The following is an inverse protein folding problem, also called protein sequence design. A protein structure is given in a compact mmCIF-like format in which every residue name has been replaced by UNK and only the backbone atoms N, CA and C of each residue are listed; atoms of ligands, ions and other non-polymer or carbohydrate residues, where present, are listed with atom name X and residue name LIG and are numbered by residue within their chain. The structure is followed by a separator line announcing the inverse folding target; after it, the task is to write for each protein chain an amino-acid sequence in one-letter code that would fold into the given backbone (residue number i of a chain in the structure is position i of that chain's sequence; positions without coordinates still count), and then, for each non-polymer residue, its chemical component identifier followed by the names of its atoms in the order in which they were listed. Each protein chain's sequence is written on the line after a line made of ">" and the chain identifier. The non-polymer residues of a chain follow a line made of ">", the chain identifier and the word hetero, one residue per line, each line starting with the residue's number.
data_IF_328427234975
#
_entry.id   IF_328427234975
#
_cell.length_a   1.000
_cell.length_b   1.000
_cell.length_c   1.000
_cell.angle_alpha   90.00
_cell.angle_beta   90.00
_cell.angle_gamma   90.00
#
_symmetry.space_group_name_H-M   'P 1'
#
loop_
_entity.id
_entity.type
_entity.pdbx_description
1 polymer ?
#
# COMPACT_ATOMS: atom_id res chain seq x y z
N UNK A 1 3.51 -19.15 -3.37
CA UNK A 1 3.22 -19.04 -4.54
C UNK A 1 2.67 -17.98 -4.26
N UNK A 2 3.31 -16.58 -4.96
CA UNK A 2 3.05 -15.40 -5.15
C UNK A 2 1.58 -14.85 -5.70
N UNK A 3 0.17 -14.37 -5.50
CA UNK A 3 -0.57 -14.27 -6.03
C UNK A 3 0.01 -12.41 -6.46
N UNK A 4 -0.89 -12.62 -8.01
CA UNK A 4 0.24 -11.95 -8.99
C UNK A 4 -1.34 -10.70 -9.37
N UNK A 5 -1.81 -9.62 -8.77
CA UNK A 5 -2.33 -8.64 -9.64
C UNK A 5 -2.22 -8.49 -11.01
N UNK A 6 -2.76 -8.86 -11.67
CA UNK A 6 -3.06 -8.34 -13.28
C UNK A 6 -3.79 -7.03 -13.75
N UNK A 7 -3.12 -6.06 -13.67
CA UNK A 7 -4.23 -4.99 -14.67
C UNK A 7 -4.52 -5.23 -16.27
N UNK A 8 -5.55 -5.11 -16.73
CA UNK A 8 -5.93 -5.27 -17.93
C UNK A 8 -6.36 -4.14 -18.67
N UNK A 9 -5.54 -3.65 -20.06
CA UNK A 9 -5.94 -2.43 -20.90
C UNK A 9 -7.01 -2.68 -21.73
N UNK A 10 -8.17 -2.18 -21.91
CA UNK A 10 -9.04 -1.96 -23.01
C UNK A 10 -8.74 -1.33 -23.96
N UNK A 11 -9.23 -1.88 -25.64
CA UNK A 11 -8.56 -1.29 -26.48
C UNK A 11 -9.92 -0.49 -27.06
N UNK A 12 -9.44 0.85 -27.14
CA UNK A 12 -10.86 1.72 -27.64
C UNK A 12 -11.31 1.53 -28.92
N UNK A 13 -12.91 1.64 -29.28
CA UNK A 13 -13.01 1.09 -30.44
C UNK A 13 -13.29 2.99 -31.07
N UNK A 14 -13.25 3.84 -32.01
CA UNK A 14 -13.52 4.90 -32.41
C UNK A 14 -14.94 4.93 -33.60
N UNK A 15 -16.17 5.47 -32.43
CA UNK A 15 -16.57 5.90 -33.70
C UNK A 15 -17.42 6.80 -32.95
N UNK A 16 -17.61 8.39 -33.36
CA UNK A 16 -18.40 9.50 -32.94
C UNK A 16 -19.83 9.15 -34.30
N UNK A 17 -20.72 9.17 -33.78
CA UNK A 17 -21.30 11.03 -33.96
C UNK A 17 -22.86 11.13 -33.11
N UNK A 18 -23.00 12.32 -32.61
CA UNK A 18 -24.11 12.96 -33.00
C UNK A 18 -25.70 12.60 -32.35
N UNK A 19 -26.03 13.58 -31.37
CA UNK A 19 -27.50 13.91 -31.39
C UNK A 19 -28.68 13.28 -29.88
N UNK A 20 -28.53 14.64 -29.11
CA UNK A 20 -29.95 14.70 -28.20
C UNK A 20 -31.02 13.17 -28.24
N UNK A 21 -31.50 12.87 -26.88
CA UNK A 21 -32.29 13.23 -26.52
C UNK A 21 -32.91 12.02 -24.89
N UNK A 22 -33.31 12.70 -24.18
CA UNK A 22 -33.78 12.11 -23.00
C UNK A 22 -35.14 11.30 -22.78
N UNK A 23 -34.60 10.01 -22.17
CA UNK A 23 -35.79 9.20 -22.13
C UNK A 23 -35.39 8.04 -21.34
N UNK A 24 -36.41 8.36 -20.30
CA UNK A 24 -36.52 7.27 -19.01
C UNK A 24 -36.31 5.85 -19.38
N UNK A 25 -35.54 5.30 -18.85
CA UNK A 25 -35.15 3.41 -19.12
C UNK A 25 -35.45 2.89 -18.36
N UNK A 26 -36.65 2.20 -17.54
CA UNK A 26 -36.57 1.01 -16.81
C UNK A 26 -35.51 0.09 -16.77
N UNK A 27 -34.57 -0.47 -15.87
CA UNK A 27 -33.72 -1.31 -15.95
C UNK A 27 -34.63 -3.18 -16.16
N UNK A 28 -34.78 -3.64 -17.04
CA UNK A 28 -34.57 -4.51 -17.46
C UNK A 28 -33.40 -5.58 -17.54
N UNK A 29 -33.05 -6.73 -15.98
CA UNK A 29 -31.89 -7.28 -16.24
C UNK A 29 -32.18 -8.50 -17.60
N UNK A 30 -31.20 -8.60 -18.10
CA UNK A 30 -30.66 -9.30 -19.15
C UNK A 30 -29.89 -10.66 -18.17
N UNK A 31 -30.71 -11.55 -18.12
CA UNK A 31 -30.18 -12.93 -17.61
C UNK A 31 -29.10 -13.68 -18.38
N UNK A 32 -28.28 -13.82 -18.64
CA UNK A 32 -26.98 -14.73 -19.34
C UNK A 32 -25.52 -13.90 -18.93
N UNK A 33 -24.73 -14.70 -18.50
CA UNK A 33 -23.52 -15.62 -17.82
C UNK A 33 -22.42 -14.97 -19.25
N UNK A 34 -22.43 -14.32 -19.76
CA UNK A 34 -21.12 -14.13 -21.02
C UNK A 34 -19.80 -14.03 -20.38
N UNK A 35 -19.07 -15.45 -20.28
CA UNK A 35 -17.80 -15.72 -20.11
C UNK A 35 -17.01 -14.56 -20.90
N UNK A 36 -16.34 -14.10 -20.22
CA UNK A 36 -15.55 -12.92 -20.82
C UNK A 36 -14.36 -13.55 -20.89
N UNK A 37 -13.54 -14.57 -21.68
CA UNK A 37 -12.04 -14.72 -22.21
C UNK A 37 -11.28 -13.29 -22.34
N UNK A 38 -10.07 -13.13 -21.62
CA UNK A 38 -8.99 -12.26 -21.62
C UNK A 38 -7.70 -12.82 -21.98
N UNK A 39 -7.40 -12.65 -23.43
CA UNK A 39 -6.08 -13.21 -23.59
C UNK A 39 -5.10 -12.38 -23.32
N UNK A 40 -4.31 -11.95 -22.34
CA UNK A 40 -2.91 -11.00 -21.98
C UNK A 40 -1.67 -11.42 -22.64
N UNK A 41 -1.44 -10.73 -23.63
CA UNK A 41 0.34 -10.15 -24.19
C UNK A 41 1.01 -10.12 -22.45
N UNK A 42 1.79 -10.96 -21.92
CA UNK A 42 1.82 -10.36 -20.76
C UNK A 42 3.76 -9.46 -21.77
N UNK A 43 4.11 -8.88 -21.21
CA UNK A 43 5.28 -8.00 -21.57
C UNK A 43 6.13 -8.54 -19.87
N UNK A 44 7.53 -9.19 -20.07
CA UNK A 44 8.00 -10.19 -18.79
C UNK A 44 9.11 -9.25 -18.58
N UNK A 45 9.00 -8.86 -17.36
CA UNK A 45 9.58 -8.03 -16.76
C UNK A 45 9.24 -6.64 -15.80
N UNK A 46 8.00 -6.42 -16.16
CA UNK A 46 7.53 -5.10 -15.52
C UNK A 46 6.80 -5.03 -14.35
N UNK A 47 6.91 -6.32 -14.28
CA UNK A 47 5.69 -7.21 -13.13
C UNK A 47 6.57 -7.73 -11.76
N UNK A 48 7.57 -7.63 -11.60
CA UNK A 48 8.47 -7.98 -10.55
C UNK A 48 9.12 -6.68 -9.97
N UNK A 49 9.19 -5.89 -10.53
CA UNK A 49 9.43 -4.42 -9.47
C UNK A 49 8.40 -3.55 -9.00
N UNK A 50 7.11 -3.78 -9.67
CA UNK A 50 6.69 -3.07 -8.97
C UNK A 50 5.83 -3.85 -7.78
N UNK A 51 6.12 -4.73 -7.61
CA UNK A 51 5.35 -6.16 -6.14
C UNK A 51 6.58 -5.66 -5.42
N UNK A 52 7.80 -5.57 -5.57
CA UNK A 52 8.84 -5.13 -4.43
C UNK A 52 8.73 -3.77 -4.55
N UNK A 53 8.48 -2.55 -4.78
CA UNK A 53 8.02 -1.48 -4.21
C UNK A 53 6.89 -1.08 -3.22
N UNK A 54 5.30 -1.93 -3.68
CA UNK A 54 4.28 -1.94 -2.63
C UNK A 54 4.80 -2.71 -1.90
N UNK A 55 5.39 -4.24 -1.63
CA UNK A 55 5.53 -4.91 -0.52
C UNK A 55 6.51 -3.92 0.37
N UNK A 56 7.52 -2.96 0.25
CA UNK A 56 8.56 -2.22 0.71
C UNK A 56 7.87 -1.27 1.57
N UNK A 57 6.56 -0.45 1.36
CA UNK A 57 5.80 0.52 1.52
C UNK A 57 5.08 -0.53 2.78
N UNK A 58 4.28 -1.53 2.51
CA UNK A 58 3.63 -2.00 3.23
C UNK A 58 4.06 -2.55 4.74
N UNK A 59 5.73 -2.61 4.82
CA UNK A 59 6.36 -3.33 5.76
C UNK A 59 6.76 -2.22 6.81
N UNK A 60 7.36 -1.34 6.33
CA UNK A 60 7.46 0.23 7.35
C UNK A 60 6.76 0.88 8.16
N UNK A 61 5.38 0.56 8.21
CA UNK A 61 4.67 0.91 9.25
C UNK A 61 4.68 0.15 10.53
N UNK A 62 5.49 0.14 11.52
CA UNK A 62 5.98 -0.27 12.85
C UNK A 62 5.60 1.29 13.47
N UNK A 63 4.39 1.80 12.87
CA UNK A 63 3.63 3.41 13.47
C UNK A 63 3.25 3.14 14.87
N UNK A 64 3.58 3.29 16.15
CA UNK A 64 2.68 4.03 16.74
C UNK A 64 1.86 4.51 16.15
N UNK A 65 0.28 3.59 16.32
CA UNK A 65 -0.68 4.80 16.35
C UNK A 65 -1.02 5.57 17.41
N UNK A 66 -0.73 6.61 17.20
CA UNK A 66 -1.02 7.73 18.46
C UNK A 66 -2.70 7.90 18.53
N UNK A 67 -2.70 7.72 19.54
CA UNK A 67 -4.16 8.00 20.65
C UNK A 67 -4.58 9.53 19.33
N UNK A 68 -5.86 9.22 18.96
CA UNK A 68 -6.17 10.10 18.45
C UNK A 68 -6.69 11.70 19.10
N UNK A 69 -5.20 12.45 18.61
CA UNK A 69 -5.54 13.92 19.46
C UNK A 69 -4.42 14.61 18.13
N UNK A 70 -4.62 15.02 17.54
CA UNK A 70 -4.46 16.17 16.32
C UNK A 70 -3.35 14.78 15.28
N UNK A 71 -3.98 15.53 13.83
CA UNK A 71 -3.62 14.86 12.67
C UNK A 71 -2.12 15.05 12.19
N UNK A 72 -1.38 13.91 12.54
CA UNK A 72 0.12 13.94 12.94
C UNK A 72 0.47 14.79 10.93
N UNK A 73 1.25 15.53 10.93
CA UNK A 73 1.66 15.67 9.37
C UNK A 73 2.34 14.45 8.80
N UNK A 74 2.30 14.40 7.39
CA UNK A 74 3.05 13.47 6.88
C UNK A 74 4.34 13.04 7.05
N UNK A 75 5.26 14.12 7.56
CA UNK A 75 6.27 14.16 8.55
C UNK A 75 6.47 13.19 9.49
N UNK A 76 5.69 13.75 10.11
CA UNK A 76 5.66 13.00 12.11
C UNK A 76 5.11 11.23 11.30
N UNK A 77 4.03 11.12 10.54
CA UNK A 77 3.90 9.99 9.63
C UNK A 77 4.70 9.04 9.33
N UNK A 78 5.67 9.90 8.64
CA UNK A 78 7.19 9.08 8.24
C UNK A 78 7.83 9.04 9.11
N UNK A 79 7.67 9.50 10.33
CA UNK A 79 8.88 9.31 11.59
C UNK A 79 10.16 10.31 11.47
N UNK A 80 9.84 11.15 10.99
CA UNK A 80 10.85 12.14 10.88
C UNK A 80 10.83 13.77 11.94
N UNK A 81 11.68 13.46 12.74
CA UNK A 81 12.20 14.48 13.38
C UNK A 81 12.43 15.63 13.20
N UNK A 82 11.65 17.06 13.89
CA UNK A 82 12.54 18.44 13.21
C UNK A 82 11.94 19.00 12.10
N UNK A 83 12.14 20.01 11.84
CA UNK A 83 11.74 20.73 11.01
C UNK A 83 12.22 20.83 8.94
N UNK A 84 12.38 18.82 8.93
CA UNK A 84 12.92 18.44 7.39
C UNK A 84 11.93 18.92 6.29
N UNK A 85 12.81 19.54 5.58
CA UNK A 85 12.40 19.69 4.35
C UNK A 85 12.44 18.95 3.83
N UNK A 86 13.89 18.29 2.87
CA UNK A 86 13.84 17.20 2.40
C UNK A 86 14.84 15.63 2.95
N UNK A 87 14.39 14.29 2.37
CA UNK A 87 14.50 13.33 2.49
C UNK A 87 14.82 12.33 0.74
N UNK A 88 16.37 12.08 0.90
CA UNK A 88 16.77 11.59 -0.45
C UNK A 88 17.17 9.95 0.55
N UNK A 89 16.48 8.97 0.01
CA UNK A 89 16.52 7.76 0.36
C UNK A 89 17.00 6.89 -1.01
N UNK A 90 18.29 6.13 -0.37
CA UNK A 90 19.71 5.48 -1.29
C UNK A 90 18.92 4.29 -1.10
N UNK A 91 18.81 3.22 -1.74
CA UNK A 91 19.30 1.80 -1.72
C UNK A 91 19.02 1.13 -2.73
N UNK A 92 20.51 0.41 -2.78
CA UNK A 92 21.10 -0.36 -3.91
C UNK A 92 21.14 0.07 -5.33
N UNK A 93 19.80 0.50 -6.36
CA UNK A 93 19.73 1.17 -7.45
C UNK A 93 18.60 2.41 -7.40
N UNK A 94 17.81 1.98 -6.17
CA UNK A 94 16.92 2.98 -6.02
C UNK A 94 17.08 4.16 -5.24
N UNK A 95 16.46 5.18 -5.88
CA UNK A 95 16.77 6.51 -5.39
C UNK A 95 14.96 6.91 -5.00
N UNK A 96 14.55 7.64 -3.53
CA UNK A 96 13.98 8.38 -3.43
C UNK A 96 13.84 9.38 -3.03
N UNK A 97 13.35 10.46 -3.32
CA UNK A 97 14.06 11.95 -2.91
C UNK A 97 12.13 12.64 -2.22
N UNK A 98 12.08 12.35 -1.02
CA UNK A 98 10.79 13.39 -0.70
C UNK A 98 10.91 14.43 -0.46
N UNK A 99 9.86 15.61 -0.48
CA UNK A 99 10.48 16.92 -0.29
C UNK A 99 8.87 17.75 0.70
N UNK A 100 8.69 18.21 1.84
CA UNK A 100 7.68 18.58 2.96
C UNK A 100 7.84 19.92 2.97
N UNK A 101 6.76 20.50 3.16
CA UNK A 101 6.38 22.30 2.91
C UNK A 101 6.67 22.31 4.79
N UNK A 102 6.86 23.75 4.98
CA UNK A 102 6.70 24.01 6.00
C UNK A 102 5.89 23.68 7.35
N UNK A 103 4.76 22.97 6.85
CA UNK A 103 3.96 23.08 7.92
C UNK A 103 4.15 20.71 7.77
N UNK A 104 4.77 20.41 7.09
CA UNK A 104 5.50 18.77 7.01
C UNK A 104 4.58 18.05 6.30
N UNK A 105 3.78 18.78 5.33
CA UNK A 105 3.07 17.84 3.85
C UNK A 105 3.87 17.37 3.56
N UNK A 106 3.81 16.57 2.77
CA UNK A 106 4.50 15.60 1.41
C UNK A 106 3.97 16.21 0.71
N UNK A 107 4.79 17.22 -0.30
CA UNK A 107 4.47 17.91 -1.72
C UNK A 107 5.12 17.21 -2.93
N UNK A 108 5.91 16.66 -2.89
CA UNK A 108 6.82 16.06 -3.69
C UNK A 108 7.34 14.48 -3.47
N UNK A 109 7.05 13.63 -4.14
CA UNK A 109 8.34 12.37 -4.47
C UNK A 109 8.88 12.25 -5.67
N UNK A 110 9.99 12.02 -5.59
CA UNK A 110 10.24 11.83 -7.20
C UNK A 110 11.15 10.12 -6.28
N UNK A 111 10.46 9.21 -7.22
CA UNK A 111 11.19 8.07 -7.22
C UNK A 111 11.81 7.23 -8.36
N UNK A 112 12.98 6.90 -8.62
CA UNK A 112 13.63 6.81 -9.59
C UNK A 112 14.96 5.57 -9.66
N UNK A 113 15.60 5.29 -10.58
CA UNK A 113 16.88 4.30 -10.30
C UNK A 113 17.79 4.31 -11.30
N UNK A 114 18.95 3.50 -11.53
CA UNK A 114 19.45 3.36 -12.88
C UNK A 114 18.59 3.12 -13.98
N UNK A 115 18.89 3.90 -15.04
CA UNK A 115 17.96 4.06 -16.31
C UNK A 115 17.25 2.21 -16.84
N UNK A 116 16.32 2.38 -16.39
CA UNK A 116 15.44 0.82 -17.11
C UNK A 116 14.86 1.49 -18.65
N UNK A 117 15.31 0.60 -19.96
CA UNK A 117 15.28 0.80 -20.86
C UNK A 117 13.59 1.58 -21.60
N UNK A 118 12.98 1.31 -20.34
CA UNK A 118 11.58 1.94 -20.65
C UNK A 118 10.74 3.18 -20.64
N UNK A 119 11.82 4.05 -20.15
CA UNK A 119 11.16 5.31 -20.53
C UNK A 119 10.41 6.19 -19.21
N UNK A 120 10.04 5.38 -18.46
CA UNK A 120 8.58 5.32 -17.10
C UNK A 120 9.39 6.16 -16.06
N UNK A 121 10.90 5.56 -15.87
CA UNK A 121 11.23 6.40 -14.91
C UNK A 121 12.68 8.21 -14.87
N UNK A 122 12.84 8.29 -13.71
CA UNK A 122 11.79 8.56 -12.78
C UNK A 122 10.23 9.08 -12.86
N UNK A 123 9.49 8.29 -11.77
CA UNK A 123 8.31 8.88 -11.46
C UNK A 123 7.94 9.69 -10.44
N UNK A 124 7.57 10.68 -10.84
CA UNK A 124 7.17 12.11 -9.46
C UNK A 124 5.62 12.06 -9.55
N UNK A 125 5.45 12.05 -7.78
CA UNK A 125 4.16 12.36 -7.55
C UNK A 125 4.16 13.54 -6.95
N UNK A 126 3.10 14.14 -7.03
CA UNK A 126 2.73 15.41 -6.61
C UNK A 126 1.67 15.50 -5.73
N UNK A 127 1.34 16.05 -4.48
CA UNK A 127 0.39 16.18 -3.73
C UNK A 127 -0.37 17.35 -3.33
N UNK A 128 -1.25 17.25 -3.00
CA UNK A 128 -2.10 18.52 -3.04
C UNK A 128 -3.55 18.45 -1.90
N UNK A 129 -3.44 19.44 -1.43
CA UNK A 129 -4.22 19.48 -0.05
C UNK A 129 -5.01 20.87 -0.04
N UNK A 130 -6.17 20.72 0.49
CA UNK A 130 -7.14 21.31 0.87
C UNK A 130 -6.93 22.88 2.43
N UNK A 131 -7.87 23.72 2.56
CA UNK A 131 -7.46 24.79 3.59
C UNK A 131 -7.24 24.16 4.64
N UNK A 132 -7.79 22.74 5.07
CA UNK A 132 -7.49 21.99 6.48
C UNK A 132 -6.56 20.92 6.21
N UNK A 133 -5.66 21.13 5.88
CA UNK A 133 -4.24 20.12 5.40
C UNK A 133 -4.62 19.06 5.18
N UNK A 134 -5.80 18.49 4.37
CA UNK A 134 -5.99 17.27 4.64
C UNK A 134 -5.90 17.20 2.58
N UNK A 135 -5.10 15.54 2.43
CA UNK A 135 -4.88 15.41 1.20
C UNK A 135 -5.75 15.37 0.13
N UNK A 136 -6.04 15.88 -0.93
CA UNK A 136 -7.18 15.85 -1.64
C UNK A 136 -6.94 15.01 -3.14
N UNK A 137 -5.52 15.56 -3.67
CA UNK A 137 -4.82 14.42 -4.77
C UNK A 137 -4.04 14.34 -4.73
N UNK A 138 -3.03 12.63 -5.49
CA UNK A 138 -2.08 12.57 -5.94
C UNK A 138 -1.97 12.56 -7.36
N UNK A 139 -1.21 12.79 -8.02
CA UNK A 139 -0.58 12.84 -9.80
C UNK A 139 0.59 12.15 -9.81
N UNK A 140 0.64 11.65 -10.70
CA UNK A 140 1.74 10.83 -10.87
C UNK A 140 2.06 10.99 -12.33
N UNK A 141 3.31 11.45 -12.63
CA UNK A 141 4.11 11.70 -13.60
C UNK A 141 5.40 10.61 -14.07
N UNK A 142 5.79 10.88 -15.41
CA UNK A 142 6.78 10.35 -15.65
C UNK A 142 8.16 11.30 -16.02
N UNK A 143 8.86 10.22 -16.57
CA UNK A 143 10.49 11.37 -16.97
C UNK A 143 10.28 12.61 -17.64
N UNK A 144 9.28 12.43 -18.52
CA UNK A 144 8.90 13.27 -19.68
C UNK A 144 7.43 14.74 -19.08
N UNK A 145 7.42 14.21 -18.04
CA UNK A 145 6.10 15.29 -16.94
C UNK A 145 5.06 14.51 -17.60
N UNK A 146 5.10 13.57 -18.38
CA UNK A 146 3.41 13.11 -18.72
C UNK A 146 2.50 12.83 -17.91
N UNK A 147 1.44 12.78 -17.53
CA UNK A 147 0.36 12.25 -16.52
C UNK A 147 -0.19 11.08 -16.94
N UNK A 148 0.60 9.75 -15.59
CA UNK A 148 0.44 8.84 -15.99
C UNK A 148 -1.07 8.27 -15.12
N UNK A 149 -1.00 9.04 -13.67
CA UNK A 149 -2.21 8.21 -13.12
C UNK A 149 -2.35 9.73 -12.23
N UNK A 150 -3.83 9.79 -11.94
CA UNK A 150 -4.26 10.48 -10.62
C UNK A 150 -5.15 9.86 -9.55
N UNK A 151 -4.92 10.47 -8.64
CA UNK A 151 -5.91 9.60 -7.26
C UNK A 151 -6.50 10.99 -6.68
N UNK A 152 -7.64 11.01 -6.17
CA UNK A 152 -8.54 12.17 -5.50
C UNK A 152 -9.24 11.40 -4.74
N UNK A 153 -8.93 12.20 -3.60
CA UNK A 153 -9.65 12.15 -1.95
C UNK A 153 -10.88 12.73 -2.01
N UNK A 154 -12.06 12.38 -1.24
CA UNK A 154 -13.35 12.77 -0.85
C UNK A 154 -13.12 12.81 0.22
N UNK A 155 -13.79 13.88 1.14
CA UNK A 155 -13.90 13.53 2.72
C UNK A 155 -15.38 13.52 2.60
N UNK A 156 -15.78 13.11 4.14
CA UNK A 156 -17.55 13.58 4.53
C UNK A 156 -17.43 14.86 5.33
N UNK A 157 -18.29 15.04 5.30
CA UNK A 157 -18.59 16.15 7.03
C UNK A 157 -17.85 16.59 8.26
N UNK A 158 -17.70 15.52 8.55
CA UNK A 158 -17.04 14.80 9.81
C UNK A 158 -15.47 14.80 9.31
N UNK A 159 -14.74 14.85 8.45
CA UNK A 159 -13.85 14.95 7.94
C UNK A 159 -12.57 13.62 7.57
N UNK A 160 -13.48 12.24 7.04
CA UNK A 160 -13.15 11.37 7.38
C UNK A 160 -12.69 10.93 5.63
N UNK A 161 -12.11 10.56 5.44
CA UNK A 161 -11.83 10.15 3.70
C UNK A 161 -12.69 9.07 3.19
N UNK A 162 -13.91 9.38 2.74
CA UNK A 162 -15.04 8.46 2.42
C UNK A 162 -14.77 8.39 0.85
N UNK A 163 -14.11 8.53 0.53
CA UNK A 163 -13.54 7.88 -1.20
C UNK A 163 -12.68 8.07 -1.34
N UNK A 164 -11.77 7.66 -2.91
CA UNK A 164 -10.48 8.05 -3.13
C UNK A 164 -11.27 7.01 -4.87
N UNK A 165 -10.73 8.16 -6.05
CA UNK A 165 -10.94 8.40 -7.20
C UNK A 165 -9.92 7.69 -8.22
N UNK A 166 -9.78 6.91 -8.77
CA UNK A 166 -7.76 6.84 -9.79
C UNK A 166 -8.77 6.54 -11.03
N UNK A 167 -7.76 7.48 -11.65
CA UNK A 167 -7.84 7.33 -13.26
C UNK A 167 -6.28 7.04 -13.74
N UNK A 168 -6.37 7.01 -14.80
CA UNK A 168 -4.99 7.21 -16.05
C UNK A 168 -5.03 8.51 -16.05
N UNK A 169 -3.76 8.76 -16.77
CA UNK A 169 -3.21 9.63 -17.39
C UNK A 169 -4.40 10.35 -18.55
N UNK A 170 -4.87 9.41 -19.84
CA UNK A 170 -5.81 9.60 -20.59
C UNK A 170 -7.16 9.78 -20.19
N UNK A 171 -7.34 10.02 -18.71
CA UNK A 171 -8.98 10.14 -18.41
C UNK A 171 -9.44 8.98 -18.03
N UNK A 172 -8.85 7.58 -18.66
CA UNK A 172 -9.87 6.44 -18.57
C UNK A 172 -9.87 5.77 -16.75
N UNK A 173 -11.30 5.72 -16.24
CA UNK A 173 -11.44 5.19 -14.81
C UNK A 173 -10.72 3.70 -14.57
N UNK A 174 -9.73 4.42 -13.91
CA UNK A 174 -9.50 2.82 -12.68
C UNK A 174 -9.78 2.22 -11.74
N UNK A 175 -10.08 3.05 -10.98
CA UNK A 175 -10.73 2.25 -9.65
C UNK A 175 -12.07 3.29 -8.89
N UNK A 176 -12.27 2.89 -8.04
CA UNK A 176 -13.12 3.75 -6.98
C UNK A 176 -12.76 3.13 -5.70
N UNK A 177 -12.50 3.64 -4.11
CA UNK A 177 -12.44 2.91 -2.99
C UNK A 177 -13.19 3.95 -2.20
N UNK A 178 -14.18 3.12 -1.38
CA UNK A 178 -15.00 3.78 -0.45
C UNK A 178 -14.89 3.17 1.33
N UNK A 179 -14.70 4.37 1.92
CA UNK A 179 -14.50 4.09 3.53
C UNK A 179 -15.53 3.90 4.64
N UNK A 180 -15.87 3.22 5.28
CA UNK A 180 -16.57 3.77 6.15
C UNK A 180 -16.07 3.88 7.61
N UNK A 181 -16.30 4.70 8.40
CA UNK A 181 -15.56 4.99 9.55
C UNK A 181 -16.46 4.51 10.98
N UNK A 182 -16.20 4.40 12.22
CA UNK A 182 -16.92 4.70 13.58
C UNK A 182 -17.55 6.14 13.76
N UNK A 183 -17.81 5.94 15.16
CA UNK A 183 -18.06 7.43 15.66
C UNK A 183 -16.88 8.03 16.30
N UNK A 184 -15.88 7.34 16.29
CA UNK A 184 -14.28 7.36 16.99
C UNK A 184 -13.51 7.89 15.52
N UNK A 185 -14.11 8.16 14.35
CA UNK A 185 -13.12 8.27 12.95
C UNK A 185 -12.39 7.00 12.69
N UNK A 186 -12.58 5.75 13.07
CA UNK A 186 -11.62 5.11 12.95
C UNK A 186 -12.07 4.52 11.91
N UNK A 187 -11.45 3.98 10.92
CA UNK A 187 -12.27 3.06 9.60
C UNK A 187 -12.75 1.86 9.79
N UNK A 188 -13.71 1.39 9.62
CA UNK A 188 -13.84 0.06 9.89
C UNK A 188 -14.16 -0.65 9.02
N UNK A 189 -14.60 -0.82 7.87
CA UNK A 189 -14.47 -0.82 6.60
C UNK A 189 -14.23 -0.27 5.21
N UNK A 190 -13.47 -0.68 4.35
CA UNK A 190 -13.14 -0.52 2.62
C UNK A 190 -13.63 -1.35 1.44
N UNK A 191 -13.56 -0.45 0.78
CA UNK A 191 -14.71 -1.16 -0.28
C UNK A 191 -13.96 -0.92 -1.33
N UNK A 192 -13.71 -1.64 -2.41
CA UNK A 192 -12.87 -1.11 -3.44
C UNK A 192 -13.57 -1.94 -4.54
N UNK A 193 -13.59 -0.88 -5.82
CA UNK A 193 -14.53 -1.19 -7.10
C UNK A 193 -13.22 -1.03 -8.43
N UNK A 194 -14.03 -2.56 -9.29
CA UNK A 194 -12.92 -2.35 -10.59
C UNK A 194 -14.23 -1.73 -11.54
N UNK A 195 -14.51 -0.76 -11.76
CA UNK A 195 -15.83 -0.21 -13.02
C UNK A 195 -17.20 0.11 -11.76
N UNK A 196 -18.07 -1.05 -11.47
CA UNK A 196 -19.50 -1.09 -11.11
C UNK A 196 -19.33 -2.32 -9.61
N UNK A 197 -18.23 -3.43 -10.23
CA UNK A 197 -17.85 -4.66 -9.09
C UNK A 197 -17.38 -4.07 -8.22
N UNK A 198 -17.31 -4.22 -7.02
CA UNK A 198 -16.88 -4.74 -5.53
C UNK A 198 -15.87 -5.58 -5.97
N UNK A 199 -14.56 -5.44 -5.90
CA UNK A 199 -13.35 -6.74 -5.92
C UNK A 199 -13.02 -7.02 -4.70
N UNK A 200 -12.56 -6.05 -4.33
CA UNK A 200 -11.67 -6.26 -2.89
C UNK A 200 -13.04 -5.47 -2.13
N UNK A 201 -12.88 -6.63 -0.04
CA UNK A 201 -13.03 -5.66 0.99
C UNK A 201 -11.85 -5.59 2.08
N UNK A 202 -11.92 -4.47 2.90
CA UNK A 202 -11.22 -4.71 4.24
C UNK A 202 -12.04 -4.31 5.06
N UNK A 203 -11.89 -5.16 6.29
CA UNK A 203 -12.59 -5.31 8.03
C UNK A 203 -11.95 -4.78 8.83
N UNK A 204 -11.62 -3.78 9.74
CA UNK A 204 -10.92 -3.50 10.85
C UNK A 204 -11.41 -3.57 11.97
N UNK A 205 -10.77 -3.37 12.52
CA UNK A 205 -11.37 -3.92 14.30
C UNK A 205 -10.43 -3.37 15.37
N UNK A 206 -10.33 -2.71 16.38
CA UNK A 206 -9.69 -1.78 17.22
C UNK A 206 -10.20 -2.21 18.55
N UNK A 207 -9.04 -2.14 19.51
CA UNK A 207 -9.27 -2.15 21.19
C UNK A 207 -9.75 -1.10 21.66
N UNK A 208 -9.99 -1.32 23.07
CA UNK A 208 -10.69 -0.46 23.63
C UNK A 208 -9.19 1.46 23.74
N UNK A 209 -8.18 0.99 23.73
CA UNK A 209 -7.26 2.36 23.31
C UNK A 209 -7.25 2.34 22.21
N UNK A 210 -8.20 2.37 21.18
CA UNK A 210 -8.10 2.75 19.68
C UNK A 210 -7.03 2.13 19.00
N UNK A 211 -6.35 1.22 19.35
CA UNK A 211 -5.06 0.71 18.24
C UNK A 211 -5.70 -0.62 17.31
N UNK A 212 -5.26 -0.62 16.19
CA UNK A 212 -5.87 -1.49 15.59
C UNK A 212 -5.56 -3.29 15.99
N UNK A 213 -6.54 -3.71 16.32
CA UNK A 213 -6.19 -5.38 16.74
C UNK A 213 -6.11 -6.32 15.43
N UNK A 214 -7.03 -6.57 14.50
CA UNK A 214 -7.28 -7.14 13.48
C UNK A 214 -7.50 -6.23 12.24
N UNK A 215 -7.30 -6.77 11.00
CA UNK A 215 -7.51 -6.64 9.76
C UNK A 215 -7.83 -7.73 8.90
N UNK A 216 -9.03 -7.44 8.05
CA UNK A 216 -9.54 -9.04 7.76
C UNK A 216 -9.71 -8.26 6.40
N UNK A 217 -8.87 -8.72 5.32
CA UNK A 217 -9.08 -8.70 3.52
C UNK A 217 -9.31 -9.67 2.77
N UNK A 218 -11.14 -9.34 2.16
CA UNK A 218 -11.23 -10.65 1.63
C UNK A 218 -11.38 -10.12 0.30
N UNK A 219 -11.28 -10.87 -0.85
CA UNK A 219 -11.74 -10.51 -2.23
C UNK A 219 -12.76 -11.54 -3.32
N UNK A 220 -13.20 -11.28 -4.08
CA UNK A 220 -14.17 -12.56 -4.78
C UNK A 220 -13.73 -12.75 -6.10
N UNK A 221 -12.61 -13.10 -6.15
CA UNK A 221 -11.63 -13.79 -7.45
C UNK A 221 -11.07 -14.76 -6.59
N UNK A 222 -10.40 -15.78 -8.03
CA UNK A 222 -9.63 -16.36 -7.64
C UNK A 222 -8.69 -16.56 -8.91
N UNK A 223 -7.55 -16.90 -8.61
CA UNK A 223 -6.69 -17.42 -10.25
C UNK A 223 -7.68 -19.29 -10.47
N UNK A 224 -7.17 -19.17 -11.84
CA UNK A 224 -8.07 -20.58 -12.42
C UNK A 224 -6.49 -21.72 -11.60
N UNK A 225 -6.86 -22.72 -11.83
CA UNK A 225 -5.74 -23.43 -11.62
C UNK A 225 -4.15 -23.87 -11.85
N UNK A 226 -3.92 -23.15 -13.50
CA UNK A 226 -3.19 -22.79 -13.92
C UNK A 226 -2.57 -21.48 -13.46
N UNK A 227 -3.21 -20.37 -12.94
CA UNK A 227 -2.87 -19.48 -12.28
C UNK A 227 -2.40 -18.15 -13.31
N UNK A 228 -3.15 -18.62 -14.46
CA UNK A 228 -3.04 -17.57 -15.82
C UNK A 228 -4.54 -16.61 -16.20
N UNK A 229 -5.61 -17.51 -15.34
CA UNK A 229 -6.95 -16.19 -15.75
C UNK A 229 -7.28 -15.92 -14.21
N UNK A 230 -7.97 -14.76 -13.98
CA UNK A 230 -8.77 -14.38 -12.87
C UNK A 230 -10.01 -14.77 -13.48
N UNK A 231 -10.59 -15.11 -12.51
CA UNK A 231 -11.83 -16.14 -12.19
C UNK A 231 -12.65 -15.06 -11.11
N UNK A 232 -13.92 -14.66 -11.48
CA UNK A 232 -15.03 -14.15 -10.65
C UNK A 232 -15.97 -14.24 -9.88
N UNK A 233 -16.11 -14.26 -8.26
CA UNK A 233 -17.04 -15.11 -7.62
C UNK A 233 -17.89 -14.05 -7.42
N UNK A 234 -19.04 -14.36 -6.87
CA UNK A 234 -20.10 -13.38 -6.46
C UNK A 234 -19.67 -13.59 -5.01
N UNK A 235 -18.99 -14.47 -4.54
CA UNK A 235 -18.77 -14.61 -2.65
C UNK A 235 -16.93 -14.17 -2.51
N UNK A 236 -17.08 -13.45 -1.35
CA UNK A 236 -16.08 -12.69 -0.70
C UNK A 236 -15.09 -14.38 0.13
N UNK A 237 -14.73 -15.44 -0.50
CA UNK A 237 -14.45 -16.14 -0.07
C UNK A 237 -12.97 -16.81 0.18
N UNK A 238 -12.21 -15.54 -0.50
CA UNK A 238 -10.66 -15.93 -0.88
C UNK A 238 -9.98 -14.14 -0.11
N UNK A 239 -8.98 -14.62 0.53
CA UNK A 239 -8.24 -13.70 1.35
C UNK A 239 -7.61 -14.38 2.74
N UNK A 240 -7.30 -13.28 3.67
CA UNK A 240 -6.55 -13.47 5.33
C UNK A 240 -6.93 -12.30 5.79
N UNK A 241 -7.08 -12.91 7.32
CA UNK A 241 -7.16 -11.91 8.78
C UNK A 241 -5.89 -12.31 9.17
N UNK A 242 -5.40 -10.63 9.72
CA UNK A 242 -3.95 -10.48 10.52
C UNK A 242 -4.61 -9.79 11.54
N UNK A 243 -4.22 -10.32 12.89
CA UNK A 243 -4.64 -10.54 14.16
C UNK A 243 -2.90 -9.59 14.37
N UNK A 244 -3.20 -8.66 15.11
CA UNK A 244 -2.10 -7.90 15.74
C UNK A 244 -2.05 -7.90 16.97
N UNK A 245 -0.88 -7.78 17.98
CA UNK A 245 -0.57 -7.90 19.22
C UNK A 245 0.34 -7.00 19.67
N UNK A 246 0.07 -6.04 20.59
CA UNK A 246 1.20 -5.14 21.11
C UNK A 246 2.03 -5.46 22.17
N UNK A 247 2.73 -4.80 22.96
CA UNK A 247 3.43 -4.66 24.20
C UNK A 247 2.91 -3.79 25.12
N UNK A 248 3.46 -3.70 26.07
CA UNK A 248 3.09 -3.25 27.24
C UNK A 248 3.35 -1.41 26.76
N UNK A 249 4.37 -1.06 25.87
CA UNK A 249 4.89 0.10 25.26
C UNK A 249 3.89 0.42 24.12
N UNK A 250 3.17 -0.19 23.86
CA UNK A 250 2.33 -0.25 22.44
C UNK A 250 2.79 -0.66 20.85
N UNK A 251 4.18 -1.11 20.63
CA UNK A 251 4.70 -1.06 19.76
C UNK A 251 4.17 -2.93 19.09
N UNK A 252 4.01 -3.32 18.21
CA UNK A 252 3.48 -4.41 17.36
C UNK A 252 4.34 -5.42 17.87
N UNK A 253 3.93 -6.49 18.78
CA UNK A 253 4.95 -7.50 19.26
C UNK A 253 5.02 -8.72 18.47
N UNK A 254 3.75 -8.60 17.97
CA UNK A 254 3.32 -10.00 16.77
C UNK A 254 2.21 -9.72 15.92
N UNK A 255 2.14 -10.28 14.63
CA UNK A 255 1.71 -9.91 13.43
C UNK A 255 0.73 -11.56 13.66
N UNK A 256 -0.06 -12.05 13.37
CA UNK A 256 -0.82 -13.69 13.46
C UNK A 256 -1.77 -13.38 12.27
N UNK A 257 -1.38 -14.23 10.81
CA UNK A 257 -1.90 -14.45 9.50
C UNK A 257 -2.56 -15.79 10.04
N UNK A 258 -4.39 -15.67 9.56
CA UNK A 258 -4.93 -16.81 9.40
C UNK A 258 -5.85 -16.62 7.59
N UNK A 259 -5.98 -17.70 7.52
CA UNK A 259 -7.16 -17.84 5.81
C UNK A 259 -8.63 -17.12 6.54
N UNK A 260 -9.24 -17.24 6.06
CA UNK A 260 -10.77 -17.08 5.85
C UNK A 260 -11.64 -18.10 6.79
N UNK A 261 -10.83 -19.27 6.76
CA UNK A 261 -11.66 -20.19 7.55
C UNK A 261 -11.00 -20.85 9.40
N UNK A 262 -10.20 -19.30 9.51
CA UNK A 262 -9.45 -19.44 10.69
C UNK A 262 -8.08 -20.27 10.49
N UNK A 263 -7.73 -20.77 9.71
CA UNK A 263 -6.21 -21.58 9.94
C UNK A 263 -5.19 -21.12 9.47
N UNK A 264 -4.02 -21.19 10.81
CA UNK A 264 -2.93 -20.48 10.74
C UNK A 264 -2.12 -20.39 9.17
N UNK A 265 -1.59 -19.47 8.51
CA UNK A 265 -0.67 -19.14 7.58
C UNK A 265 0.62 -19.00 7.76
N UNK A 266 1.11 -17.98 9.09
CA UNK A 266 1.92 -17.35 9.61
C UNK A 266 1.60 -16.74 10.61
N UNK A 267 3.12 -15.99 11.35
CA UNK A 267 3.08 -15.34 12.37
C UNK A 267 4.30 -14.75 12.06
N UNK A 268 4.89 -13.29 12.70
CA UNK A 268 6.00 -12.24 12.71
C UNK A 268 5.99 -12.08 13.74
N UNK A 269 6.96 -12.13 14.42
CA UNK A 269 7.28 -11.50 15.89
C UNK A 269 8.21 -10.45 15.40
N UNK A 270 8.42 -9.50 16.29
CA UNK A 270 8.82 -8.22 15.95
C UNK A 270 9.44 -7.51 17.28
N UNK A 271 10.93 -6.87 17.53
CA UNK A 271 11.10 -6.65 18.48
C UNK A 271 12.22 -4.82 18.20
N UNK A 272 12.09 -4.06 18.86
CA UNK A 272 12.56 -2.73 18.22
C UNK A 272 13.74 -2.05 19.72
N UNK A 273 14.13 -1.58 19.26
CA UNK A 273 15.53 -0.53 19.96
C UNK A 273 14.59 0.33 20.97
N UNK A 274 15.69 1.30 21.84
CA UNK A 274 15.59 1.96 22.73
C UNK A 274 14.62 3.01 22.19
N UNK A 275 14.69 3.53 20.50
CA UNK A 275 14.12 4.82 20.06
C UNK A 275 12.97 4.46 19.07
N UNK A 276 12.41 2.90 19.61
CA UNK A 276 11.40 2.26 18.86
C UNK A 276 11.29 1.75 17.07
N UNK A 277 12.53 2.01 16.54
CA UNK A 277 12.70 1.34 15.28
C UNK A 277 12.82 0.35 15.80
N UNK A 278 12.17 -0.63 14.79
CA UNK A 278 12.55 -2.28 14.49
C UNK A 278 13.52 -2.70 14.25
N UNK A 279 14.17 -3.70 15.49
CA UNK A 279 15.51 -3.89 15.08
C UNK A 279 15.36 -5.60 14.77
N UNK A 280 14.31 -6.48 14.86
CA UNK A 280 14.37 -7.68 14.83
C UNK A 280 13.43 -7.85 14.43
N UNK A 281 12.86 -8.97 12.98
CA UNK A 281 11.44 -9.81 12.92
C UNK A 281 12.07 -10.96 12.53
N UNK A 282 11.20 -12.11 13.19
CA UNK A 282 11.49 -13.58 13.16
C UNK A 282 10.09 -13.61 12.54
N UNK A 283 9.85 -14.57 11.32
CA UNK A 283 8.92 -15.13 10.44
C UNK A 283 9.00 -16.54 10.92
N UNK A 284 7.40 -16.74 10.96
CA UNK A 284 7.27 -18.21 11.31
C UNK A 284 5.92 -19.23 10.52
N UNK A 285 6.54 -20.05 9.86
CA UNK A 285 4.96 -20.75 8.82
C UNK A 285 4.13 -20.89 9.52
N UNK A 286 2.93 -21.52 9.52
CA UNK A 286 1.90 -22.35 9.95
C UNK A 286 2.19 -23.33 10.86
N UNK A 287 3.50 -23.82 10.63
CA UNK A 287 3.48 -25.02 11.96
C UNK A 287 4.63 -24.77 13.21
N UNK A 288 4.24 -23.19 12.81
CA UNK A 288 5.18 -22.20 14.33
C UNK A 288 6.86 -22.47 14.09
N UNK A 289 7.29 -23.13 13.05
CA UNK A 289 8.74 -23.15 12.35
C UNK A 289 9.16 -21.81 12.16
N UNK A 290 10.31 -21.26 12.40
CA UNK A 290 10.86 -20.17 12.15
C UNK A 290 11.70 -20.56 10.86
N UNK A 291 11.07 -19.61 9.59
CA UNK A 291 11.86 -19.89 8.39
C UNK A 291 12.74 -18.41 7.86
N UNK A 292 12.29 -17.24 8.55
CA UNK A 292 13.18 -15.99 8.36
C UNK A 292 13.58 -15.35 9.33
N UNK A 293 14.59 -14.75 9.41
CA UNK A 293 14.99 -13.65 10.08
C UNK A 293 15.58 -12.97 10.15
N UNK A 294 15.20 -11.55 10.27
CA UNK A 294 15.80 -9.88 9.64
C UNK A 294 15.90 -9.15 10.61
N UNK A 295 17.51 -8.79 10.97
CA UNK A 295 18.05 -8.08 11.75
C UNK A 295 18.25 -6.56 11.10
N UNK A 296 18.12 -5.49 11.65
CA UNK A 296 18.12 -3.78 11.26
C UNK A 296 19.14 -3.18 11.79
N UNK A 297 20.17 -2.60 12.01
CA UNK A 297 20.57 -1.71 12.41
C UNK A 297 20.75 -0.30 11.49
N UNK A 298 20.53 0.60 12.92
CA UNK A 298 20.48 2.04 12.74
C UNK A 298 21.75 2.97 12.89
N UNK A 299 21.94 4.50 12.18
CA UNK A 299 22.71 4.79 12.47
C UNK A 299 21.93 6.10 12.39
N UNK A 300 22.20 7.62 13.04
CA UNK A 300 21.01 8.45 13.48
C UNK A 300 22.22 9.60 13.20
N UNK A 301 21.52 11.02 12.98
CA UNK A 301 22.06 12.04 12.96
C UNK A 301 22.10 12.90 14.27
N UNK A 302 22.12 14.07 14.00
CA UNK A 302 22.42 14.84 15.27
C UNK A 302 20.60 15.42 16.23
N UNK A 303 19.63 15.16 15.35
CA UNK A 303 18.56 15.54 15.51
C UNK A 303 17.45 13.80 15.99
N UNK A 304 18.25 13.13 15.48
CA UNK A 304 17.61 11.44 16.29
C UNK A 304 16.56 11.04 15.21
N UNK A 305 17.13 11.51 13.56
CA UNK A 305 16.50 11.10 12.48
C UNK A 305 17.37 9.54 12.01
N UNK A 306 17.42 8.40 11.97
CA UNK A 306 18.05 7.42 11.36
C UNK A 306 18.25 7.71 9.63
N UNK A 307 19.57 7.76 9.67
CA UNK A 307 20.74 8.05 8.36
C UNK A 307 21.11 6.80 7.67
N UNK A 308 20.98 5.88 8.22
CA UNK A 308 21.29 4.53 7.54
C UNK A 308 20.83 3.62 8.45
N UNK A 309 20.35 2.27 7.29
CA UNK A 309 19.40 1.27 8.11
C UNK A 309 20.82 0.14 7.56
N UNK A 310 21.07 -0.55 8.06
CA UNK A 310 21.55 -1.76 7.53
C UNK A 310 20.84 -3.04 8.19
N UNK A 311 20.65 -4.21 6.54
CA UNK A 311 19.50 -4.94 7.23
C UNK A 311 20.42 -6.26 6.77
N UNK A 312 20.22 -7.56 7.42
CA UNK A 312 20.67 -8.74 7.25
C UNK A 312 19.10 -9.62 7.43
N UNK A 313 19.37 -10.39 6.54
CA UNK A 313 17.86 -11.29 5.81
C UNK A 313 18.50 -12.75 5.70
N UNK A 314 17.73 -13.79 6.94
CA UNK A 314 18.29 -14.84 7.16
C UNK A 314 17.65 -15.43 6.57
N UNK A 315 17.74 -16.68 6.20
CA UNK A 315 16.56 -18.09 5.93
C UNK A 315 16.82 -18.69 7.22
N UNK A 316 16.11 -19.25 7.60
CA UNK A 316 16.02 -20.57 8.90
C UNK A 316 15.58 -21.69 8.50
N UNK A 317 16.13 -22.78 8.52
CA UNK A 317 15.91 -24.09 7.89
C UNK A 317 16.38 -25.24 9.02
N UNK A 318 15.83 -25.83 9.83
CA UNK A 318 15.77 -26.54 11.09
C UNK A 318 16.60 -25.97 12.53
N UNK A 319 16.29 -25.03 12.78
CA UNK A 319 17.48 -24.43 13.46
C UNK A 319 18.79 -23.65 13.35
N UNK A 320 18.76 -23.94 11.66
CA UNK A 320 20.17 -23.40 11.20
C UNK A 320 19.92 -21.60 10.82
N UNK A 321 20.89 -21.02 10.87
CA UNK A 321 20.63 -19.91 9.92
C UNK A 321 21.92 -19.64 8.59
N UNK A 322 21.04 -18.99 7.48
CA UNK A 322 21.73 -18.72 6.39
C UNK A 322 21.83 -17.54 5.72
N UNK A 323 22.62 -16.87 5.70
CA UNK A 323 22.52 -15.43 5.17
C UNK A 323 21.81 -15.21 3.56
N UNK A 324 20.68 -14.72 3.95
CA UNK A 324 19.91 -14.54 2.19
C UNK A 324 20.48 -13.23 1.67
N UNK A 325 20.50 -12.11 2.31
CA UNK A 325 20.40 -11.03 1.56
C UNK A 325 21.32 -9.93 2.68
N UNK A 326 21.77 -9.30 2.31
CA UNK A 326 22.19 -7.61 3.32
C UNK A 326 21.65 -6.63 2.20
N UNK A 327 21.24 -5.84 2.61
CA UNK A 327 21.24 -4.56 2.03
C UNK A 327 21.68 -3.28 2.88
N UNK A 328 21.67 -1.51 2.44
CA UNK A 328 22.06 -0.74 3.41
C UNK A 328 21.16 0.63 2.83
N UNK A 329 20.20 0.83 3.28
CA UNK A 329 19.60 1.68 3.09
C UNK A 329 20.44 3.37 3.46
N UNK A 330 20.86 4.04 2.77
CA UNK A 330 21.08 5.50 3.83
C UNK A 330 20.39 6.55 3.18
N UNK A 331 19.72 7.76 3.88
CA UNK A 331 19.15 8.89 4.35
C UNK A 331 20.14 10.19 3.97
N UNK A 332 19.91 10.97 3.31
CA UNK A 332 20.39 12.32 3.28
C UNK A 332 19.61 13.44 3.63
N UNK A 333 19.10 14.33 4.31
CA UNK A 333 18.13 14.73 5.48
C UNK A 333 18.38 16.27 5.35
N UNK A 334 17.73 16.83 4.35
CA UNK A 334 18.13 18.26 4.91
C UNK A 334 17.12 19.17 5.73
N UNK A 335 16.67 20.07 6.87
CA UNK A 335 16.42 20.76 7.03
C UNK A 335 16.08 22.31 6.67
N UNK A 336 15.29 23.14 7.08
CA UNK A 336 14.97 24.65 7.19
C UNK A 336 15.40 24.76 7.90
#
# INVERSE_FOLDING_TARGET
>A
MGDIIFWGHWPLSTKRPGGLLARSASCVLPDQADIVTWHSRAIPGLFFFLFFIFFITLLTIGSVIPSFSAELSDREEDGLLGPVQSVETRESLLVQTDRYDPRGRLIERIQGGRETSQGLWPLRFVYSYDQTDRRIAEAVHDARGELVKETRSVYDDRGNRSAELSAWGDGTFENVSLYEYDEAHRPIRGLHFNGVQVINRNLYAFDSAGRLVRERFERNYHYNAAGTQLVMTDRFDTGYEVAIVYDEQGYVREKIVTDLRGRRQGRSEFRYDERGNQNEEIIFNARGQATERKVYRYEYDAVGNWIKEALQWWEVTGGREALKQSSIRERSIAYY
#
